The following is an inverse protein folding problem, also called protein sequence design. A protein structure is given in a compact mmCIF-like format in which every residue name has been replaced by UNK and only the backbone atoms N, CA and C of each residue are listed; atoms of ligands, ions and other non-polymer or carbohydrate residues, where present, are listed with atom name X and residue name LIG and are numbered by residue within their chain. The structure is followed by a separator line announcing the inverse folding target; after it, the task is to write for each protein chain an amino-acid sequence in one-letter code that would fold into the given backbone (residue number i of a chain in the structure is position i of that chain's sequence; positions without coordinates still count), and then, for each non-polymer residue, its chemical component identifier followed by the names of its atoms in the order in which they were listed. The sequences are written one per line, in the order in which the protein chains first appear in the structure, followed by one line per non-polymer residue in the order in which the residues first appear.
data_IF_769124040887
#
_entry.id   IF_769124040887
#
_cell.length_a   1.000
_cell.length_b   1.000
_cell.length_c   1.000
_cell.angle_alpha   90.00
_cell.angle_beta   90.00
_cell.angle_gamma   90.00
#
_symmetry.space_group_name_H-M   'P 1'
#
loop_
_entity.id
_entity.type
_entity.pdbx_description
1 polymer ?
#
# COMPACT_ATOMS: atom_id res chain seq x y z
N UNK A 1 -24.51 24.45 24.17
CA UNK A 1 -23.73 25.08 23.80
C UNK A 1 -22.52 25.19 25.27
N UNK A 2 -21.60 24.37 24.67
CA UNK A 2 -20.75 24.19 25.42
C UNK A 2 -19.46 25.00 24.92
N UNK A 3 -18.85 25.77 25.84
CA UNK A 3 -18.09 27.13 25.96
C UNK A 3 -16.66 26.34 25.50
N UNK A 4 -15.92 26.94 24.46
CA UNK A 4 -14.57 25.98 24.55
C UNK A 4 -13.39 25.99 25.99
N UNK A 5 -13.08 24.71 25.68
CA UNK A 5 -12.08 24.61 27.28
C UNK A 5 -10.86 25.50 26.92
N UNK A 6 -10.72 26.50 28.09
CA UNK A 6 -9.92 27.41 27.95
C UNK A 6 -8.47 26.94 28.26
N UNK A 7 -7.49 26.95 27.68
CA UNK A 7 -6.14 26.35 28.53
C UNK A 7 -5.54 27.50 28.82
N UNK A 8 -4.67 27.12 30.15
CA UNK A 8 -4.34 28.31 30.64
C UNK A 8 -2.91 28.13 30.87
N UNK A 9 -1.77 28.99 30.97
CA UNK A 9 -0.39 29.10 31.30
C UNK A 9 -0.30 29.74 32.75
N UNK A 10 0.22 29.33 33.41
CA UNK A 10 0.34 29.52 35.26
C UNK A 10 -1.05 30.17 35.99
N UNK A 11 -1.89 29.40 35.29
CA UNK A 11 -3.31 29.64 36.51
C UNK A 11 -4.11 30.78 35.88
N UNK A 12 -3.66 31.28 34.72
CA UNK A 12 -4.68 32.47 34.04
C UNK A 12 -4.93 32.57 32.74
N UNK A 13 -6.26 32.66 32.48
CA UNK A 13 -6.99 32.42 31.38
C UNK A 13 -6.11 33.31 30.12
N UNK A 14 -5.79 32.57 29.32
CA UNK A 14 -5.46 33.29 28.07
C UNK A 14 -6.11 33.71 26.53
N UNK A 15 -5.57 34.74 26.46
CA UNK A 15 -6.51 35.24 25.02
C UNK A 15 -5.84 34.25 23.98
N UNK A 16 -6.90 33.45 22.80
CA UNK A 16 -6.24 33.41 21.95
C UNK A 16 -4.93 33.70 20.70
N UNK A 17 -4.84 35.13 20.84
CA UNK A 17 -3.93 35.51 20.32
C UNK A 17 -2.87 35.40 20.70
N UNK A 18 -3.00 35.81 22.12
CA UNK A 18 -1.79 35.22 23.19
C UNK A 18 -0.89 33.83 23.44
N UNK A 19 -1.76 32.98 23.18
CA UNK A 19 -1.62 31.58 22.60
C UNK A 19 -0.85 31.78 21.01
N UNK A 20 -1.85 32.18 20.16
CA UNK A 20 -0.44 32.23 18.77
C UNK A 20 0.74 32.45 18.76
N UNK A 21 0.63 33.73 19.45
CA UNK A 21 2.21 34.59 19.62
C UNK A 21 3.49 34.01 20.63
N UNK A 22 2.69 32.81 21.56
CA UNK A 22 3.70 31.84 22.62
C UNK A 22 4.40 30.84 21.81
N UNK A 23 3.69 30.32 20.44
CA UNK A 23 3.98 29.44 19.91
C UNK A 23 4.95 29.96 18.84
N UNK A 24 4.29 31.06 17.86
CA UNK A 24 5.32 31.41 17.17
C UNK A 24 6.68 32.29 18.25
N UNK A 25 6.85 32.25 19.24
CA UNK A 25 8.35 32.79 20.53
C UNK A 25 9.19 31.26 20.33
N UNK A 26 8.10 30.50 20.46
CA UNK A 26 8.69 28.72 20.82
C UNK A 26 9.12 28.13 19.42
N UNK A 27 8.80 28.31 18.21
CA UNK A 27 8.88 27.92 17.08
C UNK A 27 10.58 28.95 16.36
N UNK A 28 11.01 29.61 17.17
CA UNK A 28 12.30 30.90 16.54
C UNK A 28 13.92 29.70 17.09
N UNK A 29 13.32 28.23 17.57
CA UNK A 29 14.90 27.51 17.50
C UNK A 29 14.83 26.84 16.59
N UNK A 30 16.11 27.22 15.43
CA UNK A 30 16.47 26.63 14.21
C UNK A 30 15.76 26.09 13.21
N UNK A 31 15.45 26.82 12.78
CA UNK A 31 15.13 26.41 11.12
C UNK A 31 15.80 26.99 10.37
N UNK A 32 17.22 26.30 10.27
CA UNK A 32 18.07 26.40 9.17
C UNK A 32 17.56 26.43 8.29
N UNK A 33 17.44 27.77 7.10
CA UNK A 33 16.68 27.53 5.73
C UNK A 33 17.91 26.76 4.95
N UNK A 34 17.24 25.93 4.10
CA UNK A 34 18.20 25.93 2.83
C UNK A 34 18.74 26.41 2.04
N UNK A 35 18.45 28.00 2.12
CA UNK A 35 18.86 29.04 1.82
C UNK A 35 20.28 29.47 1.92
N UNK A 36 20.24 29.28 3.80
CA UNK A 36 21.02 30.48 4.27
C UNK A 36 22.09 29.05 4.58
N UNK A 37 22.31 28.11 3.99
CA UNK A 37 23.25 26.67 4.25
C UNK A 37 24.18 27.18 2.34
N UNK A 38 23.63 27.52 1.76
CA UNK A 38 24.35 28.09 0.40
C UNK A 38 24.62 29.48 0.34
N UNK A 39 24.14 30.19 1.09
CA UNK A 39 24.93 31.53 1.34
C UNK A 39 26.09 31.51 2.33
N UNK A 40 26.49 30.92 3.10
CA UNK A 40 27.59 30.31 3.64
C UNK A 40 28.63 29.42 3.38
N UNK A 41 28.92 29.71 2.44
CA UNK A 41 30.04 29.29 1.28
C UNK A 41 30.95 30.46 1.55
N UNK A 42 31.91 30.26 2.24
CA UNK A 42 33.07 30.85 2.77
C UNK A 42 33.67 31.19 1.35
N UNK A 43 34.00 32.08 0.85
CA UNK A 43 34.97 32.00 -0.80
C UNK A 43 36.48 31.66 -0.43
N UNK A 44 36.57 30.62 -0.62
CA UNK A 44 37.97 29.97 -1.08
C UNK A 44 38.70 31.19 -2.07
N UNK A 45 40.03 31.36 -1.60
CA UNK A 45 40.99 32.24 -2.23
C UNK A 45 41.01 31.91 -3.45
N UNK A 46 40.65 33.30 -4.30
CA UNK A 46 41.32 32.35 -5.69
C UNK A 46 42.08 31.51 -6.14
N UNK A 47 42.21 30.36 -6.83
CA UNK A 47 42.80 29.23 -7.16
C UNK A 47 43.38 29.88 -8.40
N UNK A 48 44.82 29.72 -8.81
CA UNK A 48 45.47 30.39 -10.10
C UNK A 48 44.65 29.78 -11.33
N UNK A 49 45.05 30.50 -12.51
CA UNK A 49 43.79 30.03 -13.45
C UNK A 49 44.32 28.75 -14.40
N UNK A 50 43.91 27.40 -14.10
CA UNK A 50 43.66 26.21 -14.69
C UNK A 50 44.31 26.31 -16.44
N UNK A 51 45.01 26.24 -16.71
CA UNK A 51 45.46 26.08 -18.18
C UNK A 51 44.16 25.85 -19.07
N UNK A 52 43.77 26.80 -19.61
CA UNK A 52 42.54 26.72 -20.88
C UNK A 52 42.45 25.75 -21.12
N UNK A 53 41.30 24.66 -21.47
CA UNK A 53 40.89 23.46 -21.91
C UNK A 53 41.30 24.00 -23.97
N UNK A 54 41.81 22.98 -24.42
CA UNK A 54 42.42 23.49 -25.59
C UNK A 54 41.33 23.34 -26.38
N UNK A 55 40.67 23.90 -27.44
CA UNK A 55 39.59 23.37 -28.02
C UNK A 55 39.83 22.50 -28.91
N UNK A 56 38.15 21.57 -28.48
CA UNK A 56 38.97 20.65 -29.43
C UNK A 56 39.22 20.50 -30.81
N UNK A 57 40.35 19.60 -31.13
CA UNK A 57 40.68 19.77 -32.58
C UNK A 57 39.29 19.47 -33.48
N UNK A 58 39.31 20.03 -34.71
CA UNK A 58 38.56 19.65 -35.61
C UNK A 58 37.91 18.27 -35.48
N UNK A 59 36.29 18.23 -35.17
CA UNK A 59 35.87 16.30 -35.73
C UNK A 59 36.15 16.66 -37.25
N UNK A 60 36.75 15.39 -37.38
CA UNK A 60 37.39 14.92 -38.45
C UNK A 60 35.95 14.69 -39.19
N UNK A 61 35.36 15.49 -40.32
CA UNK A 61 34.04 15.44 -41.57
C UNK A 61 34.32 13.93 -41.71
N UNK A 62 33.60 12.41 -41.16
CA UNK A 62 32.95 11.60 -41.74
C UNK A 62 32.77 11.73 -42.93
N UNK A 63 33.74 11.02 -43.63
CA UNK A 63 33.25 11.04 -45.39
C UNK A 63 32.42 10.94 -45.67
N UNK A 64 31.72 11.69 -46.71
CA UNK A 64 30.30 11.40 -47.07
C UNK A 64 30.08 9.54 -47.79
N UNK A 65 31.21 8.91 -48.08
CA UNK A 65 30.84 7.72 -47.96
C UNK A 65 30.65 6.60 -46.43
N UNK A 66 31.49 7.31 -45.34
CA UNK A 66 31.00 6.94 -44.02
C UNK A 66 29.94 6.86 -43.68
N UNK A 67 29.63 7.66 -43.68
CA UNK A 67 27.92 8.74 -43.76
C UNK A 67 27.11 7.22 -44.26
N UNK A 68 27.49 7.27 -45.39
CA UNK A 68 26.43 6.21 -46.65
C UNK A 68 26.21 4.60 -45.94
N UNK A 69 28.08 4.46 -45.61
CA UNK A 69 27.73 3.13 -45.06
C UNK A 69 27.42 2.64 -43.48
N UNK A 70 27.48 3.81 -42.66
CA UNK A 70 26.73 3.92 -41.54
C UNK A 70 25.12 3.72 -41.72
N UNK A 71 24.88 4.70 -42.35
CA UNK A 71 23.16 3.99 -42.87
C UNK A 71 22.83 2.98 -43.31
N UNK A 72 23.40 2.41 -44.51
CA UNK A 72 22.92 1.09 -44.60
C UNK A 72 23.22 0.24 -43.03
N UNK A 73 24.44 0.18 -43.03
CA UNK A 73 24.57 -0.72 -42.00
C UNK A 73 23.44 -0.26 -40.72
N UNK A 74 23.09 0.67 -40.49
CA UNK A 74 21.54 0.98 -39.51
C UNK A 74 19.80 0.23 -40.37
N UNK A 75 19.93 0.72 -41.77
CA UNK A 75 19.06 0.41 -42.16
C UNK A 75 18.79 -1.43 -42.32
N UNK A 76 20.01 -1.78 -42.79
CA UNK A 76 20.66 -3.50 -43.01
C UNK A 76 19.73 -4.24 -41.27
N UNK A 77 20.16 -3.27 -39.75
CA UNK A 77 20.11 -3.77 -38.84
C UNK A 77 18.67 -3.67 -38.74
N UNK A 78 18.01 -2.51 -38.92
CA UNK A 78 16.52 -2.50 -38.92
C UNK A 78 15.56 -3.44 -40.03
N UNK A 79 16.12 -3.77 -40.71
CA UNK A 79 15.34 -4.90 -41.15
C UNK A 79 15.32 -6.42 -41.08
N UNK A 80 16.31 -6.79 -40.17
CA UNK A 80 16.59 -7.33 -39.32
C UNK A 80 14.96 -8.49 -39.07
N UNK A 81 14.19 -9.48 -39.37
CA UNK A 81 13.36 -9.97 -38.24
C UNK A 81 13.68 -9.71 -36.81
N UNK A 82 12.95 -9.14 -36.24
CA UNK A 82 12.53 -9.03 -34.93
C UNK A 82 12.27 -10.53 -34.16
N UNK A 83 13.20 -11.07 -33.48
CA UNK A 83 12.96 -12.81 -33.73
C UNK A 83 11.94 -12.70 -32.81
N UNK A 84 11.07 -12.99 -32.83
CA UNK A 84 9.54 -13.86 -32.10
C UNK A 84 9.90 -13.76 -30.59
N UNK A 85 9.65 -13.40 -29.29
CA UNK A 85 9.82 -13.70 -28.52
C UNK A 85 8.65 -14.53 -28.14
N UNK A 86 9.02 -15.89 -27.48
CA UNK A 86 8.36 -16.91 -27.53
C UNK A 86 8.14 -17.12 -25.99
N UNK A 87 6.89 -16.82 -25.57
CA UNK A 87 6.67 -16.59 -24.12
C UNK A 87 6.17 -17.85 -23.61
N UNK A 88 6.72 -17.73 -21.99
CA UNK A 88 6.64 -19.34 -21.33
C UNK A 88 5.56 -20.06 -20.96
N UNK A 89 5.10 -21.06 -21.53
CA UNK A 89 3.79 -21.56 -21.46
C UNK A 89 3.33 -21.31 -20.07
N UNK A 90 2.11 -21.13 -19.91
CA UNK A 90 1.18 -21.28 -18.56
C UNK A 90 0.95 -22.68 -17.43
N UNK A 91 1.83 -23.23 -18.33
CA UNK A 91 1.35 -24.77 -18.03
C UNK A 91 2.47 -25.10 -17.16
N UNK A 92 3.20 -24.23 -16.99
CA UNK A 92 5.00 -24.51 -16.30
C UNK A 92 4.64 -23.66 -14.72
N UNK A 93 3.52 -23.63 -14.70
CA UNK A 93 2.97 -22.63 -13.25
C UNK A 93 2.13 -23.77 -12.76
N UNK A 94 2.32 -24.26 -11.64
CA UNK A 94 1.49 -25.13 -10.63
C UNK A 94 -0.01 -24.49 -10.68
N UNK A 95 -0.61 -25.66 -11.19
CA UNK A 95 -2.06 -25.56 -10.65
C UNK A 95 -2.52 -25.67 -9.39
N UNK A 96 -2.98 -24.77 -8.61
CA UNK A 96 -3.68 -25.15 -7.47
C UNK A 96 -4.60 -25.81 -6.74
N UNK A 97 -4.11 -26.84 -5.50
CA UNK A 97 -4.80 -27.68 -5.12
C UNK A 97 -6.15 -26.73 -3.96
N UNK A 98 -7.20 -26.31 -4.52
CA UNK A 98 -8.17 -25.93 -2.75
C UNK A 98 -8.27 -26.72 -1.90
N UNK A 99 -8.41 -26.62 -1.08
CA UNK A 99 -8.65 -27.43 0.34
C UNK A 99 -10.14 -27.82 0.53
N UNK A 100 -10.34 -28.84 0.77
CA UNK A 100 -11.95 -29.35 0.96
C UNK A 100 -12.34 -28.02 1.56
N UNK A 101 -13.65 -28.25 1.35
CA UNK A 101 -14.79 -27.04 2.01
C UNK A 101 -15.64 -27.46 2.99
N UNK A 102 -15.31 -28.66 3.51
CA UNK A 102 -16.55 -29.51 4.63
C UNK A 102 -16.02 -29.05 6.02
N UNK A 103 -14.53 -28.71 6.13
CA UNK A 103 -14.10 -28.08 7.27
C UNK A 103 -14.40 -26.93 7.31
N UNK A 104 -14.35 -26.26 6.27
CA UNK A 104 -14.30 -24.43 6.71
C UNK A 104 -16.43 -24.01 7.09
N UNK A 105 -16.86 -25.04 6.42
CA UNK A 105 -18.65 -24.11 6.95
C UNK A 105 -18.23 -24.71 8.48
N UNK A 106 -17.59 -25.56 9.01
CA UNK A 106 -17.78 -26.08 10.42
C UNK A 106 -17.28 -24.77 11.46
N UNK A 107 -16.05 -24.51 10.98
CA UNK A 107 -15.14 -23.67 11.66
C UNK A 107 -15.94 -22.38 11.57
N UNK A 108 -16.51 -21.75 10.01
CA UNK A 108 -16.96 -21.11 10.02
C UNK A 108 -18.49 -20.42 11.02
N UNK A 109 -19.08 -21.03 11.25
CA UNK A 109 -20.18 -21.50 12.19
C UNK A 109 -19.79 -21.55 13.44
N UNK A 110 -19.03 -22.06 14.23
CA UNK A 110 -18.05 -22.41 15.24
C UNK A 110 -17.72 -20.62 15.66
N UNK A 111 -17.03 -20.20 15.04
CA UNK A 111 -16.48 -18.74 14.94
C UNK A 111 -17.37 -17.53 14.87
N UNK A 112 -18.69 -17.88 14.55
CA UNK A 112 -19.41 -16.85 14.42
C UNK A 112 -20.41 -17.12 16.15
N UNK A 113 -20.53 -18.26 16.08
CA UNK A 113 -21.34 -18.37 17.26
C UNK A 113 -20.66 -18.09 18.45
N UNK A 114 -19.56 -18.36 18.49
CA UNK A 114 -18.58 -17.93 19.62
C UNK A 114 -18.01 -16.20 19.63
N UNK A 115 -17.76 -15.57 18.35
CA UNK A 115 -17.92 -14.02 18.20
C UNK A 115 -19.54 -13.42 18.90
N UNK A 116 -20.63 -13.74 18.34
CA UNK A 116 -21.26 -13.26 18.89
C UNK A 116 -21.83 -13.53 20.70
N UNK A 117 -21.29 -14.62 21.10
CA UNK A 117 -21.34 -15.17 22.35
C UNK A 117 -20.69 -13.93 23.00
N UNK A 118 -19.21 -13.54 22.85
CA UNK A 118 -17.98 -12.96 23.57
C UNK A 118 -18.95 -11.87 23.45
N UNK A 119 -19.44 -10.44 22.31
CA UNK A 119 -19.64 -9.46 22.08
C UNK A 119 -21.10 -9.36 22.96
N UNK A 120 -21.90 -10.55 23.09
CA UNK A 120 -23.16 -10.19 23.95
C UNK A 120 -22.38 -10.57 25.49
N UNK A 121 -21.41 -10.99 25.91
CA UNK A 121 -20.71 -10.67 27.98
C UNK A 121 -20.34 -9.74 27.95
N UNK A 122 -19.73 -8.38 26.24
CA UNK A 122 -19.69 -7.09 27.20
C UNK A 122 -20.35 -6.10 26.77
N UNK A 123 -22.15 -6.66 26.36
CA UNK A 123 -22.95 -5.43 26.21
C UNK A 123 -23.41 -5.63 25.04
N UNK A 124 -22.73 -5.87 23.95
CA UNK A 124 -22.76 -5.12 22.66
C UNK A 124 -23.71 -6.67 21.85
N UNK A 125 -25.28 -6.06 21.78
CA UNK A 125 -25.97 -6.73 20.96
C UNK A 125 -25.79 -6.61 19.15
N UNK A 126 -24.88 -7.64 19.15
CA UNK A 126 -24.14 -7.30 17.20
C UNK A 126 -24.82 -8.61 16.41
N UNK A 127 -24.82 -8.56 15.08
CA UNK A 127 -26.03 -9.38 14.46
C UNK A 127 -24.68 -9.46 13.52
N UNK A 128 -24.51 -10.59 12.46
CA UNK A 128 -23.84 -10.70 11.41
C UNK A 128 -24.44 -10.62 10.80
N UNK A 129 -24.47 -9.53 9.61
CA UNK A 129 -25.09 -9.59 8.32
C UNK A 129 -23.93 -10.42 6.70
N UNK A 130 -23.03 -11.00 7.14
CA UNK A 130 -22.08 -11.48 5.95
C UNK A 130 -20.86 -11.84 6.63
N UNK A 131 -20.47 -12.96 5.81
CA UNK A 131 -19.18 -13.84 6.45
C UNK A 131 -18.41 -13.78 4.69
N UNK A 132 -17.56 -13.09 4.92
CA UNK A 132 -16.51 -13.20 3.69
C UNK A 132 -15.16 -14.25 4.17
N UNK A 133 -15.17 -15.28 3.40
CA UNK A 133 -13.94 -15.73 4.06
C UNK A 133 -13.09 -15.80 1.98
N UNK A 134 -11.60 -15.00 3.06
CA UNK A 134 -10.85 -14.99 2.39
C UNK A 134 -9.80 -16.32 1.79
N UNK A 135 -8.23 -16.33 1.45
CA UNK A 135 -7.50 -17.10 1.61
C UNK A 135 -6.95 -17.74 2.76
N UNK A 136 -6.33 -16.01 3.65
CA UNK A 136 -5.99 -16.53 4.76
C UNK A 136 -6.38 -15.97 5.90
N UNK A 137 -7.62 -14.84 6.14
CA UNK A 137 -8.45 -14.82 6.91
C UNK A 137 -9.96 -14.83 6.48
N UNK A 138 -10.56 -14.78 7.58
CA UNK A 138 -12.31 -14.52 7.06
C UNK A 138 -12.79 -13.35 7.78
N UNK A 139 -13.76 -12.26 7.15
CA UNK A 139 -13.96 -11.24 7.52
C UNK A 139 -15.52 -11.32 8.23
N UNK A 140 -15.96 -10.92 9.32
CA UNK A 140 -17.42 -11.44 10.04
C UNK A 140 -17.48 -9.89 9.78
N UNK A 141 -19.00 -9.41 8.96
CA UNK A 141 -19.64 -8.17 8.43
C UNK A 141 -20.52 -7.81 9.89
N UNK A 142 -20.38 -7.04 10.82
CA UNK A 142 -21.78 -7.05 12.28
C UNK A 142 -22.29 -5.94 11.88
N UNK A 143 -23.37 -5.44 12.20
CA UNK A 143 -24.13 -4.92 12.16
C UNK A 143 -24.59 -4.28 13.80
N UNK A 144 -24.01 -3.28 13.98
CA UNK A 144 -23.93 -2.49 15.72
C UNK A 144 -25.13 -1.43 16.20
N UNK A 145 -25.47 -1.84 17.05
CA UNK A 145 -26.90 -1.14 17.84
C UNK A 145 -26.72 0.25 17.48
N UNK A 146 -27.25 1.30 17.54
CA UNK A 146 -26.83 2.88 17.54
C UNK A 146 -26.82 3.54 18.92
N UNK A 147 -25.59 3.98 19.07
CA UNK A 147 -24.93 4.96 20.64
C UNK A 147 -23.84 3.92 20.70
N UNK A 148 -23.54 3.02 20.04
CA UNK A 148 -21.95 2.25 20.11
C UNK A 148 -21.20 2.79 19.66
N UNK A 149 -19.85 3.43 20.11
CA UNK A 149 -18.92 3.63 20.00
C UNK A 149 -18.07 2.31 18.96
N UNK A 150 -17.27 2.82 18.07
CA UNK A 150 -16.66 1.78 17.43
C UNK A 150 -15.22 1.38 18.12
N UNK A 151 -14.82 2.48 19.27
CA UNK A 151 -13.96 2.44 19.76
C UNK A 151 -14.01 1.76 21.00
N UNK A 152 -14.77 1.06 21.60
CA UNK A 152 -15.90 0.21 22.35
C UNK A 152 -15.24 -1.03 22.02
N UNK A 153 -15.49 -1.54 20.56
CA UNK A 153 -15.18 -2.81 19.67
C UNK A 153 -14.14 -3.30 19.12
N UNK A 154 -12.91 -1.92 18.82
CA UNK A 154 -11.99 -2.64 19.02
C UNK A 154 -10.87 -2.44 20.42
N UNK A 155 -11.27 -1.72 21.45
CA UNK A 155 -10.65 -2.38 22.52
C UNK A 155 -10.78 -3.36 22.78
N UNK A 156 -11.81 -4.43 22.31
CA UNK A 156 -12.18 -5.85 22.86
C UNK A 156 -11.34 -6.73 21.67
N UNK A 157 -10.45 -5.94 21.38
CA UNK A 157 -9.97 -6.93 19.98
C UNK A 157 -9.12 -8.45 20.51
N UNK A 158 -8.14 -8.08 21.28
CA UNK A 158 -7.59 -9.36 22.20
C UNK A 158 -8.69 -10.09 22.44
N UNK A 159 -9.70 -9.56 23.38
CA UNK A 159 -10.54 -10.22 23.90
C UNK A 159 -11.67 -11.29 23.10
N UNK A 160 -11.69 -11.20 22.11
CA UNK A 160 -12.43 -11.70 20.94
C UNK A 160 -11.17 -12.28 20.35
N UNK A 161 -9.78 -12.28 20.52
CA UNK A 161 -8.78 -12.94 19.66
C UNK A 161 -8.97 -13.88 20.29
N UNK A 162 -8.45 -14.03 21.87
CA UNK A 162 -8.39 -15.05 23.29
C UNK A 162 -9.82 -16.38 22.84
N UNK A 163 -10.79 -15.16 22.87
CA UNK A 163 -11.75 -16.09 22.63
C UNK A 163 -12.30 -16.94 21.22
N UNK A 164 -11.81 -16.50 20.50
CA UNK A 164 -11.91 -17.25 19.24
C UNK A 164 -10.29 -18.23 19.29
N UNK A 165 -9.28 -18.30 19.93
CA UNK A 165 -8.03 -18.56 19.83
C UNK A 165 -7.29 -18.70 18.68
N UNK A 166 -7.16 -17.19 18.53
CA UNK A 166 -6.81 -16.38 17.02
C UNK A 166 -5.70 -16.05 17.40
N UNK A 167 -4.28 -15.82 17.29
CA UNK A 167 -2.90 -14.97 17.55
C UNK A 167 -3.29 -13.49 16.94
N UNK A 168 -4.41 -12.84 16.17
CA UNK A 168 -5.10 -11.68 16.72
C UNK A 168 -5.85 -11.49 16.10
N UNK A 169 -6.58 -9.98 16.19
CA UNK A 169 -8.28 -9.89 15.51
C UNK A 169 -8.20 -8.47 15.17
N UNK A 170 -8.54 -8.08 13.91
CA UNK A 170 -8.38 -6.58 13.11
C UNK A 170 -10.16 -6.21 13.29
N UNK A 171 -10.47 -5.54 13.60
CA UNK A 171 -11.66 -4.72 13.67
C UNK A 171 -11.54 -3.32 13.04
N UNK A 172 -12.31 -2.93 11.44
CA UNK A 172 -12.62 -1.76 10.89
C UNK A 172 -13.51 -1.22 10.77
N UNK A 173 -14.10 -0.06 10.29
CA UNK A 173 -15.45 -0.30 9.62
C UNK A 173 -15.03 -0.11 8.00
N UNK A 174 -16.03 -0.88 7.66
CA UNK A 174 -16.37 -1.30 6.51
C UNK A 174 -16.97 0.11 5.62
N UNK A 175 -15.90 0.09 4.34
CA UNK A 175 -16.28 1.61 3.78
C UNK A 175 -17.62 0.77 2.87
N UNK A 176 -18.81 2.06 2.67
CA UNK A 176 -19.87 2.30 2.28
C UNK A 176 -20.98 0.91 2.77
N UNK A 177 -20.73 0.46 4.14
CA UNK A 177 -21.66 0.08 4.88
C UNK A 177 -21.83 0.74 6.35
N UNK A 178 -23.27 0.37 6.25
CA UNK A 178 -23.01 1.15 8.15
C UNK A 178 -22.55 -0.35 9.15
N UNK A 179 -21.74 -1.02 9.36
CA UNK A 179 -20.88 -2.61 9.31
C UNK A 179 -19.70 -2.21 9.87
N UNK A 180 -19.47 -3.11 10.63
CA UNK A 180 -17.99 -3.29 11.15
C UNK A 180 -17.52 -4.68 10.82
N UNK A 181 -16.22 -4.63 10.20
CA UNK A 181 -15.66 -5.77 10.20
C UNK A 181 -15.10 -6.12 10.93
N UNK A 182 -14.67 -8.03 11.56
CA UNK A 182 -13.82 -8.81 12.37
C UNK A 182 -13.10 -9.35 11.67
N UNK A 183 -11.65 -9.04 10.83
CA UNK A 183 -10.83 -9.89 10.18
C UNK A 183 -10.48 -10.92 11.31
N UNK A 184 -10.57 -12.35 11.40
CA UNK A 184 -9.94 -13.19 12.00
C UNK A 184 -9.38 -14.68 10.97
N UNK A 185 -8.16 -14.67 11.42
CA UNK A 185 -6.75 -15.72 10.57
C UNK A 185 -7.80 -17.20 10.79
N UNK A 186 -7.56 -17.60 9.38
CA UNK A 186 -8.10 -18.89 8.95
C UNK A 186 -7.35 -20.42 9.90
N UNK A 187 -7.73 -20.97 10.46
CA UNK A 187 -7.00 -21.87 11.18
C UNK A 187 -6.38 -22.83 9.56
N UNK A 188 -6.90 -22.53 8.87
CA UNK A 188 -6.22 -23.50 7.26
C UNK A 188 -5.81 -22.77 6.36
N UNK A 189 -4.70 -22.72 6.41
CA UNK A 189 -4.50 -21.14 4.98
C UNK A 189 -4.86 -21.94 3.85
N UNK A 190 -5.28 -20.74 2.68
CA UNK A 190 -5.38 -21.50 1.39
C UNK A 190 -4.09 -20.56 0.65
N UNK A 191 -3.31 -21.69 0.26
CA UNK A 191 -1.95 -21.05 -0.57
C UNK A 191 -2.56 -20.33 -1.59
N UNK A 192 -2.23 -18.81 -1.86
CA UNK A 192 -2.63 -18.57 -3.41
C UNK A 192 -1.65 -18.64 -4.81
N UNK A 193 -2.15 -19.33 -5.39
CA UNK A 193 -1.39 -19.47 -6.47
C UNK A 193 -1.54 -18.39 -7.79
N UNK A 194 0.03 -18.31 -8.03
CA UNK A 194 0.24 -17.26 -8.80
C UNK A 194 -0.58 -17.25 -10.59
N UNK A 195 -1.02 -18.99 -10.78
CA UNK A 195 -1.25 -19.01 -11.96
C UNK A 195 -3.07 -18.66 -12.38
N UNK A 196 -3.46 -18.61 -11.11
CA UNK A 196 -4.87 -17.92 -11.24
C UNK A 196 -4.97 -16.91 -10.87
N UNK A 197 -3.52 -16.11 -10.65
CA UNK A 197 -4.16 -14.45 -10.78
C UNK A 197 -3.56 -13.87 -12.31
N UNK A 198 -2.80 -14.80 -12.97
CA UNK A 198 -2.24 -14.44 -14.49
C UNK A 198 -3.32 -14.84 -15.10
N UNK A 199 -4.23 -16.06 -14.92
CA UNK A 199 -5.71 -16.44 -15.92
C UNK A 199 -6.58 -15.38 -15.85
N UNK A 200 -7.17 -14.72 -14.60
CA UNK A 200 -7.87 -14.12 -14.04
C UNK A 200 -8.66 -13.09 -15.27
N UNK A 201 -9.32 -12.50 -15.18
CA UNK A 201 -9.74 -11.35 -16.34
C UNK A 201 -9.33 -10.22 -16.08
N UNK A 202 -9.22 -9.88 -14.43
CA UNK A 202 -8.63 -8.52 -14.28
C UNK A 202 -6.80 -8.42 -14.67
N UNK A 203 -6.04 -9.54 -14.95
CA UNK A 203 -4.46 -9.45 -15.86
C UNK A 203 -5.18 -9.57 -17.05
N UNK A 204 -5.90 -10.46 -17.36
CA UNK A 204 -5.73 -10.64 -19.00
C UNK A 204 -6.30 -9.51 -19.73
N UNK A 205 -6.82 -8.58 -19.15
CA UNK A 205 -7.90 -7.37 -19.44
C UNK A 205 -7.11 -6.04 -19.33
N UNK A 206 -5.76 -6.36 -18.91
CA UNK A 206 -5.07 -5.11 -18.01
C UNK A 206 -4.54 -4.45 -19.39
N UNK A 207 -4.38 -3.12 -19.85
CA UNK A 207 -4.18 -2.56 -20.60
C UNK A 207 -2.39 -1.95 -20.73
N UNK A 208 -1.29 -2.09 -19.42
CA UNK A 208 -0.46 -1.83 -19.31
C UNK A 208 0.33 -3.20 -19.57
N UNK A 209 1.77 -3.04 -20.61
CA UNK A 209 2.44 -4.71 -20.49
C UNK A 209 3.18 -4.41 -19.47
N UNK A 210 3.25 -3.63 -18.46
CA UNK A 210 4.24 -3.89 -17.10
C UNK A 210 3.17 -3.53 -15.56
N UNK A 211 2.23 -4.26 -16.17
CA UNK A 211 1.12 -5.14 -15.21
C UNK A 211 1.34 -6.38 -14.47
N UNK A 212 1.65 -6.88 -12.71
CA UNK A 212 2.17 -7.48 -12.42
C UNK A 212 0.35 -8.15 -11.66
N UNK A 213 1.06 -9.39 -11.43
CA UNK A 213 -0.21 -9.95 -10.11
C UNK A 213 0.72 -10.03 -8.81
N UNK A 214 -0.22 -9.12 -8.13
CA UNK A 214 0.40 -9.00 -6.88
C UNK A 214 -0.27 -10.33 -5.57
N UNK A 215 -1.85 -10.75 -6.12
CA UNK A 215 -1.77 -11.86 -5.15
C UNK A 215 -3.52 -11.55 -5.25
N UNK A 216 -4.14 -12.07 -4.17
CA UNK A 216 -5.65 -12.20 -3.78
C UNK A 216 -5.89 -11.23 -2.99
N UNK A 217 -6.46 -10.46 -2.65
CA UNK A 217 -7.56 -9.29 -1.55
C UNK A 217 -8.02 -10.41 -0.56
N UNK A 218 -8.19 -10.09 0.42
CA UNK A 218 -9.40 -10.79 1.87
C UNK A 218 -10.93 -11.32 1.32
N UNK A 219 -11.22 -10.78 -0.19
CA UNK A 219 -12.57 -10.98 -0.62
C UNK A 219 -11.82 -12.65 -1.78
N UNK A 220 -10.62 -13.00 -1.67
CA UNK A 220 -10.37 -13.58 -2.65
C UNK A 220 -10.00 -13.07 -4.35
N UNK A 221 -10.71 -11.88 -4.28
CA UNK A 221 -10.37 -11.06 -5.57
C UNK A 221 -9.07 -11.53 -6.27
N UNK A 222 -8.45 -11.11 -7.54
CA UNK A 222 -7.09 -10.98 -7.84
C UNK A 222 -6.55 -9.64 -7.70
N UNK A 223 -5.50 -9.23 -7.11
CA UNK A 223 -4.75 -7.67 -7.32
C UNK A 223 -4.03 -7.27 -8.33
N UNK A 224 -3.94 -6.75 -9.15
CA UNK A 224 -3.45 -6.40 -10.01
C UNK A 224 -2.53 -5.07 -9.83
N UNK A 225 -1.16 -5.19 -10.05
CA UNK A 225 -0.52 -3.74 -10.04
C UNK A 225 0.06 -3.51 -11.35
N UNK A 226 0.73 -1.92 -11.63
CA UNK A 226 1.05 -1.37 -12.86
C UNK A 226 1.97 -0.73 -12.39
N UNK A 227 3.46 -0.96 -13.06
CA UNK A 227 4.41 -0.30 -11.97
C UNK A 227 4.14 0.85 -12.90
N UNK A 228 4.25 1.00 -13.82
CA UNK A 228 4.03 1.98 -14.74
C UNK A 228 3.44 3.28 -14.18
N UNK A 229 2.44 2.93 -13.00
CA UNK A 229 1.70 3.78 -12.11
C UNK A 229 2.55 3.86 -11.22
N UNK A 230 3.62 3.07 -9.70
CA UNK A 230 3.42 3.20 -9.27
C UNK A 230 5.04 4.12 -8.69
N UNK A 231 4.81 5.67 -8.31
CA UNK A 231 5.73 6.03 -8.54
C UNK A 231 6.75 5.58 -7.77
N UNK A 232 6.68 4.92 -6.79
CA UNK A 232 8.08 4.33 -5.75
C UNK A 232 7.57 2.51 -5.40
N UNK A 233 8.24 1.55 -5.13
CA UNK A 233 7.64 0.54 -4.55
C UNK A 233 8.81 -0.68 -4.42
N UNK A 234 8.13 -0.90 -3.17
CA UNK A 234 9.52 -1.69 -2.41
C UNK A 234 8.92 -3.35 -2.19
N UNK A 235 9.76 -3.82 -2.60
CA UNK A 235 9.71 -5.31 -2.89
C UNK A 235 10.80 -6.18 -1.46
#
# INVERSE_FOLDING_TARGET
PDAPVRRTHGGKPMAPDEYLRSLKEETTGEQVSILDLVENREEEPPAEPAPKPEKPEKAEKISENEQAELSEQMDESQKAPVPVYDYPPIDLLSKGKHTSVAGAEAELKENSECLIDTLESFNIDAQIIGIVRGPSVTRFELTIPRGIKISRITALSDDIALSLGAANVRIAPIPDKIAVGIEVPNKTVNTVFIRECISSPAFTNARSRLSFAVGKDITGKPVIGDIAKMPHMLI
#
